data_IF_094291302507
#
_entry.id   IF_094291302507
#
_cell.length_a   1.000
_cell.length_b   1.000
_cell.length_c   1.000
_cell.angle_alpha   90.00
_cell.angle_beta   90.00
_cell.angle_gamma   90.00
#
_symmetry.space_group_name_H-M   'P 1'
#
loop_
_entity.id
_entity.type
_entity.pdbx_description
1 polymer ?
#
# COMPACT_ATOMS: atom_id res chain seq x y z
N UNK A 1 -62.55 -5.14 13.98
CA UNK A 1 -62.31 -3.50 13.61
C UNK A 1 -60.71 -2.87 14.61
N UNK A 2 -59.74 -3.24 13.57
CA UNK A 2 -59.29 -1.80 12.97
C UNK A 2 -58.88 -1.46 14.00
N UNK A 3 -57.77 -0.40 14.05
CA UNK A 3 -56.79 -0.72 13.21
C UNK A 3 -55.45 -0.32 13.63
N UNK A 4 -54.23 -0.11 12.79
CA UNK A 4 -53.06 0.25 12.73
C UNK A 4 -52.63 1.79 13.16
N UNK A 5 -51.75 1.81 13.57
CA UNK A 5 -50.50 2.52 13.17
C UNK A 5 -49.55 3.64 13.94
N UNK A 6 -48.24 4.46 13.96
CA UNK A 6 -47.63 4.93 14.72
C UNK A 6 -46.67 5.72 15.75
N UNK A 7 -45.67 4.87 15.89
CA UNK A 7 -44.99 6.17 16.20
C UNK A 7 -43.40 6.04 15.94
N UNK A 8 -42.94 6.29 14.75
CA UNK A 8 -41.45 6.25 14.65
C UNK A 8 -40.47 7.58 15.26
N UNK A 9 -39.81 7.26 15.47
CA UNK A 9 -39.10 8.86 15.71
C UNK A 9 -38.21 9.00 16.76
N UNK A 10 -37.51 8.08 17.63
CA UNK A 10 -36.15 8.33 18.49
C UNK A 10 -34.87 8.10 17.93
N UNK A 11 -34.38 8.63 17.29
CA UNK A 11 -33.02 8.05 16.50
C UNK A 11 -32.56 8.71 15.47
N UNK A 12 -32.26 10.14 15.89
CA UNK A 12 -31.89 10.75 15.28
C UNK A 12 -30.79 11.86 15.79
N UNK A 13 -29.79 11.76 16.68
CA UNK A 13 -29.35 12.36 16.90
C UNK A 13 -27.80 12.32 17.17
N UNK A 14 -27.27 10.80 17.34
CA UNK A 14 -26.03 10.49 17.22
C UNK A 14 -25.54 10.08 15.79
N UNK A 15 -25.68 9.96 14.91
CA UNK A 15 -25.35 9.39 13.46
C UNK A 15 -24.33 10.25 12.87
N UNK A 16 -24.06 11.47 13.25
CA UNK A 16 -23.05 12.88 12.26
C UNK A 16 -22.03 12.44 12.68
N UNK A 17 -21.22 11.68 13.58
CA UNK A 17 -19.89 11.37 13.94
C UNK A 17 -19.04 10.09 13.45
N UNK A 18 -19.59 9.58 12.96
CA UNK A 18 -18.72 8.54 12.25
C UNK A 18 -18.68 7.93 10.70
N UNK A 19 -19.20 9.55 9.96
CA UNK A 19 -19.32 8.96 8.64
C UNK A 19 -17.69 9.58 8.26
N UNK A 20 -17.04 10.59 9.09
CA UNK A 20 -15.77 10.92 8.77
C UNK A 20 -14.75 10.63 9.56
N UNK A 21 -15.21 9.37 9.64
CA UNK A 21 -14.09 8.00 10.04
C UNK A 21 -12.99 7.15 9.17
N UNK A 22 -13.65 6.89 8.29
CA UNK A 22 -13.91 5.61 6.97
C UNK A 22 -13.04 6.02 5.77
N UNK A 23 -13.19 7.11 5.68
CA UNK A 23 -12.18 7.95 4.09
C UNK A 23 -10.70 8.29 5.14
N UNK A 24 -10.46 9.06 6.24
CA UNK A 24 -9.38 9.28 7.01
C UNK A 24 -8.55 7.51 6.73
N UNK A 25 -9.43 6.60 7.00
CA UNK A 25 -8.29 5.37 7.47
C UNK A 25 -7.88 4.89 5.99
N UNK A 26 -8.82 5.40 4.82
CA UNK A 26 -8.14 4.66 3.67
C UNK A 26 -6.82 5.26 3.38
N UNK A 27 -6.51 6.68 3.62
CA UNK A 27 -5.09 7.40 3.16
C UNK A 27 -4.83 7.88 4.35
N UNK A 28 -4.87 7.14 5.93
CA UNK A 28 -4.19 7.52 6.59
C UNK A 28 -3.05 6.23 7.02
N UNK A 29 -1.70 6.19 6.34
CA UNK A 29 -0.98 5.17 6.54
C UNK A 29 -0.73 5.07 8.14
N UNK A 30 -0.47 4.27 8.55
CA UNK A 30 -0.86 3.80 10.39
C UNK A 30 0.26 4.70 10.89
N UNK A 31 0.15 5.16 11.89
CA UNK A 31 1.45 6.15 12.28
C UNK A 31 2.50 5.66 12.50
N UNK A 32 3.57 6.93 12.17
CA UNK A 32 4.90 6.81 12.46
C UNK A 32 5.20 6.60 13.79
N UNK A 33 5.77 5.60 14.10
CA UNK A 33 6.44 4.92 15.52
C UNK A 33 8.40 4.54 15.42
N UNK A 34 8.54 5.36 16.31
CA UNK A 34 9.99 4.70 16.89
C UNK A 34 10.63 3.34 16.27
N UNK A 35 11.09 3.38 14.69
CA UNK A 35 11.60 2.13 14.59
C UNK A 35 11.75 2.23 12.98
N UNK A 36 11.31 3.17 12.35
CA UNK A 36 11.75 3.21 10.64
C UNK A 36 10.68 2.90 10.10
N UNK A 37 8.93 3.57 9.84
CA UNK A 37 8.18 3.11 8.91
C UNK A 37 8.77 2.80 7.45
N UNK A 38 9.36 1.80 7.01
CA UNK A 38 9.83 1.92 6.18
C UNK A 38 8.65 1.19 4.96
N UNK A 39 8.41 2.13 3.83
CA UNK A 39 7.32 1.45 2.99
C UNK A 39 7.25 -0.19 2.95
N UNK A 40 6.12 -0.67 2.23
CA UNK A 40 5.85 -2.22 2.45
C UNK A 40 6.58 -2.16 0.50
N UNK A 41 6.68 -3.26 0.32
CA UNK A 41 7.60 -3.08 -1.17
C UNK A 41 6.37 -3.29 -2.46
N UNK A 42 5.36 -2.40 -2.88
CA UNK A 42 4.27 -2.86 -3.68
C UNK A 42 4.47 -4.60 -4.44
N UNK A 43 5.72 -4.75 -4.99
CA UNK A 43 5.64 -5.84 -5.97
C UNK A 43 5.22 -6.98 -5.00
N UNK A 44 5.84 -7.34 -3.92
CA UNK A 44 5.72 -8.31 -3.12
C UNK A 44 4.75 -8.07 -1.70
N UNK A 45 3.86 -7.08 -1.81
CA UNK A 45 3.38 -6.62 -0.69
C UNK A 45 3.75 -6.88 1.09
N UNK A 46 5.25 -6.77 1.24
CA UNK A 46 5.80 -7.32 2.60
C UNK A 46 6.53 -8.63 2.54
N UNK A 47 6.37 -9.11 1.53
CA UNK A 47 6.97 -10.65 1.76
C UNK A 47 7.89 -10.81 1.37
N UNK A 48 8.60 -9.99 0.51
CA UNK A 48 10.29 -10.42 0.19
C UNK A 48 10.19 -11.39 -0.77
N UNK A 49 9.12 -11.96 -1.68
CA UNK A 49 9.17 -13.17 -2.46
C UNK A 49 8.21 -12.97 -3.53
N UNK A 50 8.49 -13.53 -4.73
CA UNK A 50 7.15 -13.87 -5.37
C UNK A 50 7.52 -14.81 -6.10
N UNK A 51 6.26 -15.54 -6.69
CA UNK A 51 6.26 -16.58 -7.59
C UNK A 51 7.43 -16.57 -8.82
N UNK A 52 7.87 -17.64 -8.78
CA UNK A 52 8.66 -17.91 -9.94
C UNK A 52 7.86 -18.29 -11.25
N UNK A 53 8.24 -17.68 -12.05
CA UNK A 53 7.73 -17.60 -13.58
C UNK A 53 7.63 -18.88 -13.99
N UNK A 54 8.49 -19.42 -13.82
CA UNK A 54 8.33 -21.47 -14.53
C UNK A 54 7.25 -21.98 -13.37
N UNK A 55 6.56 -21.59 -12.30
CA UNK A 55 5.60 -22.02 -11.62
C UNK A 55 4.65 -22.21 -12.48
N UNK A 56 4.49 -21.12 -13.56
CA UNK A 56 2.77 -21.23 -14.32
C UNK A 56 3.06 -22.23 -15.56
N UNK A 57 4.15 -22.62 -15.57
CA UNK A 57 4.43 -23.63 -16.86
C UNK A 57 4.64 -24.86 -16.08
N UNK A 58 5.73 -25.11 -15.07
CA UNK A 58 6.25 -26.41 -14.83
C UNK A 58 5.22 -27.18 -13.72
N UNK A 59 4.93 -27.87 -13.68
CA UNK A 59 3.75 -28.90 -13.32
C UNK A 59 4.67 -28.93 -11.87
N UNK A 60 5.84 -29.04 -11.53
CA UNK A 60 6.65 -29.03 -10.18
C UNK A 60 7.76 -30.41 -10.85
N UNK A 61 7.95 -30.73 -11.82
CA UNK A 61 8.82 -31.73 -11.78
C UNK A 61 10.09 -31.80 -12.02
N UNK A 62 9.80 -30.76 -13.61
CA UNK A 62 11.75 -30.49 -13.58
C UNK A 62 12.38 -29.29 -12.74
N UNK A 63 11.55 -28.19 -12.18
CA UNK A 63 11.73 -26.75 -11.57
C UNK A 63 12.19 -26.38 -12.65
N UNK A 64 12.76 -25.10 -12.42
CA UNK A 64 13.70 -24.23 -13.40
C UNK A 64 14.88 -23.67 -12.29
N UNK A 65 15.89 -23.35 -12.82
CA UNK A 65 17.21 -23.04 -12.27
C UNK A 65 16.72 -21.80 -11.36
N UNK A 66 16.28 -20.78 -11.76
CA UNK A 66 16.04 -19.28 -11.25
C UNK A 66 15.33 -19.84 -9.89
N UNK A 67 14.64 -20.19 -9.83
CA UNK A 67 14.30 -20.79 -8.58
C UNK A 67 14.55 -22.00 -7.79
N UNK A 68 15.62 -22.92 -8.35
CA UNK A 68 15.76 -24.14 -8.16
C UNK A 68 14.33 -25.26 -7.32
N UNK A 69 14.18 -25.13 -8.52
CA UNK A 69 12.20 -26.14 -7.83
C UNK A 69 11.63 -25.59 -7.31
N UNK A 70 11.94 -24.77 -6.29
CA UNK A 70 10.83 -24.13 -5.28
C UNK A 70 9.54 -23.38 -5.24
N UNK A 71 9.98 -23.01 -6.40
CA UNK A 71 8.66 -22.08 -7.07
C UNK A 71 8.24 -20.19 -6.53
N UNK A 72 9.45 -20.17 -5.61
CA UNK A 72 9.51 -19.12 -5.30
C UNK A 72 10.81 -18.32 -5.52
N UNK A 73 10.86 -16.91 -5.90
CA UNK A 73 11.68 -16.39 -5.88
C UNK A 73 12.27 -15.27 -5.52
N UNK A 74 13.38 -14.35 -4.57
CA UNK A 74 13.29 -13.35 -3.78
C UNK A 74 12.54 -12.25 -4.68
N UNK A 75 12.38 -11.11 -4.22
CA UNK A 75 11.61 -10.58 -4.84
C UNK A 75 12.34 -8.98 -5.48
N UNK A 76 12.69 -9.20 -6.86
CA UNK A 76 14.05 -7.91 -7.71
C UNK A 76 13.55 -6.50 -6.83
N UNK A 77 12.29 -6.00 -7.09
CA UNK A 77 11.92 -4.51 -6.67
C UNK A 77 12.49 -4.72 -5.17
N UNK A 78 12.47 -5.44 -4.06
CA UNK A 78 13.33 -5.15 -2.18
C UNK A 78 14.37 -6.19 -1.95
N UNK A 79 14.43 -6.72 -3.25
CA UNK A 79 16.07 -8.00 -3.24
C UNK A 79 15.74 -8.47 -1.98
N UNK A 80 14.71 -9.25 -1.62
CA UNK A 80 14.14 -10.35 -0.40
C UNK A 80 13.65 -9.37 0.86
N UNK A 81 13.92 -7.99 1.13
CA UNK A 81 13.69 -7.35 2.21
C UNK A 81 12.51 -7.12 2.77
N UNK A 82 11.25 -7.42 1.90
CA UNK A 82 10.00 -7.09 2.10
C UNK A 82 9.99 -5.54 2.27
N UNK A 83 10.36 -4.79 2.07
CA UNK A 83 10.39 -2.92 2.09
C UNK A 83 10.78 -2.37 1.20
N UNK A 84 9.92 -2.02 0.82
CA UNK A 84 10.58 -0.48 -0.43
C UNK A 84 11.87 0.05 0.31
N UNK A 85 12.84 0.40 -0.98
CA UNK A 85 13.85 1.63 -0.50
C UNK A 85 13.59 2.64 -0.92
N UNK A 86 13.18 4.06 -0.14
CA UNK A 86 13.21 5.25 -0.44
C UNK A 86 14.69 5.29 -1.55
N UNK A 87 14.04 5.79 -2.76
CA UNK A 87 15.44 6.01 -3.48
C UNK A 87 15.49 7.60 -3.47
N UNK A 88 16.63 7.70 -3.16
CA UNK A 88 16.85 9.72 -2.76
C UNK A 88 17.36 10.28 -3.95
N UNK A 89 16.57 11.08 -4.00
CA UNK A 89 16.68 11.87 -5.65
C UNK A 89 17.31 13.32 -5.30
N UNK A 90 17.81 13.74 -5.63
CA UNK A 90 18.65 15.52 -5.33
C UNK A 90 18.36 15.97 -6.95
N UNK A 91 17.49 16.73 -6.03
CA UNK A 91 16.48 17.72 -7.05
C UNK A 91 17.39 19.46 -7.39
N UNK A 92 18.37 19.65 -8.69
CA UNK A 92 18.89 21.14 -8.51
C UNK A 92 17.95 22.37 -9.14
N UNK A 93 17.78 22.76 -8.57
CA UNK A 93 16.98 24.31 -8.63
C UNK A 93 17.43 25.39 -9.11
N UNK A 94 17.57 25.56 -10.52
CA UNK A 94 18.62 26.77 -11.22
C UNK A 94 17.84 28.16 -11.08
N UNK A 95 17.71 29.54 -10.49
CA UNK A 95 16.51 30.26 -10.21
C UNK A 95 17.10 30.93 -11.69
N UNK A 96 16.63 31.28 -12.87
CA UNK A 96 16.58 32.17 -13.82
C UNK A 96 15.64 33.55 -13.60
N UNK A 97 16.56 34.35 -12.52
CA UNK A 97 16.02 35.52 -12.51
C UNK A 97 16.31 36.43 -13.44
N UNK A 98 16.19 37.23 -14.36
CA UNK A 98 17.05 37.92 -15.12
C UNK A 98 16.95 39.92 -13.94
N UNK A 99 18.65 40.06 -14.29
CA UNK A 99 18.54 40.91 -13.35
C UNK A 99 18.24 42.67 -13.77
N UNK A 100 17.09 43.21 -13.62
CA UNK A 100 17.06 44.59 -13.70
C UNK A 100 18.53 45.72 -13.83
N UNK A 101 18.27 45.96 -14.62
CA UNK A 101 19.69 46.64 -14.86
C UNK A 101 19.08 48.07 -14.33
N UNK A 102 19.35 48.93 -13.51
CA UNK A 102 19.00 50.36 -13.40
C UNK A 102 19.96 51.59 -13.94
#
# INVERSE_FOLDING_TARGET
METIALATGLGALAGAVLAKASEERLWTPPMAGFGGWRPLCPRCCGTGRVECLCARWSDGDAGCRSCSGSGRMPCSSCRGSGTGRPAPVRLSVGSNRPGFKA
#
